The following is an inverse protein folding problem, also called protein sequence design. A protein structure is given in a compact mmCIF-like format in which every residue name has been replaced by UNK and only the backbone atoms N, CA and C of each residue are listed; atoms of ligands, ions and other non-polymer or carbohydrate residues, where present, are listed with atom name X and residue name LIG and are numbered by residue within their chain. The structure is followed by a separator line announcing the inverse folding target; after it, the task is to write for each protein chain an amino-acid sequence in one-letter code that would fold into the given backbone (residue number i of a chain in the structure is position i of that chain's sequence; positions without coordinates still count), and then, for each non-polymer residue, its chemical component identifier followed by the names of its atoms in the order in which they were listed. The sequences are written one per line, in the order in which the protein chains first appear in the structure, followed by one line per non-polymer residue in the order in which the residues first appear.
data_IF_349826044708
#
_entry.id   IF_349826044708
#
_cell.length_a   1.000
_cell.length_b   1.000
_cell.length_c   1.000
_cell.angle_alpha   90.00
_cell.angle_beta   90.00
_cell.angle_gamma   90.00
#
_symmetry.space_group_name_H-M   'P 1'
#
loop_
_entity.id
_entity.type
_entity.pdbx_description
1 polymer ?
#
# COMPACT_ATOMS: atom_id res chain seq x y z
N UNK A 1 3.72 -4.57 -13.13
CA UNK A 1 3.20 -3.26 -13.33
C UNK A 1 3.08 -1.83 -11.40
N UNK A 2 2.15 -2.74 -10.67
CA UNK A 2 2.31 -2.25 -9.36
C UNK A 2 3.55 -2.06 -8.23
N UNK A 3 4.45 -3.03 -8.79
CA UNK A 3 5.91 -2.76 -8.10
C UNK A 3 6.23 -1.72 -8.47
N UNK A 4 6.56 -1.12 -10.25
CA UNK A 4 7.01 0.35 -10.34
C UNK A 4 6.65 1.06 -9.91
N UNK A 5 5.19 0.83 -10.40
CA UNK A 5 3.97 2.29 -9.38
C UNK A 5 4.11 2.59 -7.90
N UNK A 6 4.71 1.20 -7.16
CA UNK A 6 4.63 1.47 -5.87
C UNK A 6 6.45 1.81 -5.52
N UNK A 7 7.32 1.47 -6.38
CA UNK A 7 8.81 2.05 -6.13
C UNK A 7 8.90 3.89 -6.26
N UNK A 8 7.70 3.73 -7.54
CA UNK A 8 7.42 5.83 -7.90
C UNK A 8 6.93 6.05 -6.56
N UNK A 9 6.08 5.95 -6.04
CA UNK A 9 5.19 6.73 -4.67
C UNK A 9 5.85 6.72 -3.76
N UNK A 10 7.13 5.30 -3.30
CA UNK A 10 7.89 5.92 -2.23
C UNK A 10 9.37 6.89 -2.50
N UNK A 11 9.37 7.10 -4.04
CA UNK A 11 10.93 7.98 -3.75
C UNK A 11 9.96 9.57 -4.15
N UNK A 12 8.21 9.61 -4.63
CA UNK A 12 7.56 10.65 -4.15
C UNK A 12 7.39 10.97 -2.54
N UNK A 13 7.17 9.95 -2.01
CA UNK A 13 7.19 10.80 -0.46
C UNK A 13 8.62 10.76 0.43
N UNK A 14 9.69 10.08 -0.33
CA UNK A 14 10.91 10.38 0.83
C UNK A 14 11.41 11.79 0.90
N UNK A 15 11.20 12.91 0.18
CA UNK A 15 11.49 13.80 0.35
C UNK A 15 10.40 14.77 0.98
N UNK A 16 9.04 13.71 1.68
CA UNK A 16 8.19 14.52 2.55
C UNK A 16 8.57 14.00 4.09
N UNK A 17 10.02 13.12 3.95
CA UNK A 17 9.90 12.67 5.53
C UNK A 17 9.71 11.03 5.83
N UNK A 18 8.91 10.63 4.65
CA UNK A 18 8.38 9.11 4.88
C UNK A 18 9.45 8.22 4.39
N UNK A 19 9.12 6.97 5.42
CA UNK A 19 10.42 5.98 4.80
C UNK A 19 9.45 4.63 4.65
N UNK A 20 10.18 4.05 4.43
CA UNK A 20 9.38 2.51 4.28
C UNK A 20 9.68 1.70 5.00
N UNK A 21 9.12 1.10 5.62
CA UNK A 21 8.64 0.46 6.79
C UNK A 21 8.31 -1.70 6.09
N UNK A 22 8.78 -2.46 6.75
CA UNK A 22 8.09 -3.61 6.59
C UNK A 22 7.43 -3.70 8.11
N UNK A 23 7.33 -3.28 8.42
CA UNK A 23 6.59 -3.28 10.04
C UNK A 23 4.68 -2.54 9.99
N UNK A 24 3.94 -3.02 9.72
CA UNK A 24 2.42 -2.49 9.28
C UNK A 24 2.00 -1.79 10.59
N UNK A 25 2.46 -1.97 11.73
CA UNK A 25 2.12 -1.22 13.21
C UNK A 25 2.86 -0.09 13.52
N UNK A 26 4.06 -0.16 12.64
CA UNK A 26 4.98 1.34 12.73
C UNK A 26 4.56 2.14 11.82
N UNK A 27 3.68 2.09 10.70
CA UNK A 27 3.45 2.53 9.82
C UNK A 27 2.33 4.00 9.78
N UNK A 28 3.10 5.32 9.88
CA UNK A 28 2.07 6.15 9.74
C UNK A 28 1.47 6.47 8.72
N UNK A 29 1.12 6.07 7.66
CA UNK A 29 0.74 5.59 6.60
C UNK A 29 0.47 4.34 5.25
N UNK A 30 -0.28 3.64 5.12
CA UNK A 30 -0.65 2.32 4.51
C UNK A 30 -1.47 2.96 2.88
N UNK A 31 -0.66 2.73 1.93
CA UNK A 31 -0.90 2.63 0.41
C UNK A 31 -1.21 1.35 -0.29
N UNK A 32 -2.40 1.08 -0.21
CA UNK A 32 -2.99 -0.42 -1.20
C UNK A 32 -3.07 0.11 -2.69
N UNK A 33 -2.09 -0.80 -3.87
CA UNK A 33 -1.67 -0.30 -4.81
C UNK A 33 -2.26 -1.38 -5.53
N UNK A 34 -3.88 -1.62 -5.54
CA UNK A 34 -4.50 -2.33 -6.43
C UNK A 34 -4.25 -2.46 -8.45
N UNK A 35 -5.09 -3.11 -9.01
CA UNK A 35 -5.12 -3.12 -9.93
C UNK A 35 -7.02 -3.19 -10.43
N UNK A 36 -7.05 -2.13 -11.09
CA UNK A 36 -8.93 -1.51 -10.94
C UNK A 36 -9.78 -2.44 -12.07
N UNK A 37 -8.82 -2.85 -12.91
CA UNK A 37 -9.18 -4.20 -13.87
C UNK A 37 -9.45 -4.95 -13.59
N UNK A 38 -8.85 -6.01 -12.64
CA UNK A 38 -8.65 -7.38 -12.42
C UNK A 38 -9.29 -7.58 -11.37
N UNK A 39 -10.76 -7.89 -11.14
CA UNK A 39 -11.86 -8.72 -10.20
C UNK A 39 -11.24 -8.96 -8.65
N UNK A 40 -10.33 -10.14 -9.03
CA UNK A 40 -9.24 -10.68 -8.08
C UNK A 40 -9.03 -9.97 -7.36
N UNK A 41 -7.92 -8.84 -7.61
CA UNK A 41 -7.24 -7.65 -7.25
C UNK A 41 -7.76 -6.71 -6.53
N UNK A 42 -9.60 -6.55 -6.71
CA UNK A 42 -10.03 -5.36 -5.98
C UNK A 42 -10.71 -6.79 -4.66
N UNK A 43 -10.91 -7.67 -4.74
CA UNK A 43 -11.08 -8.92 -3.17
C UNK A 43 -10.13 -8.93 -2.35
N UNK A 44 -9.01 -9.09 -3.00
CA UNK A 44 -7.48 -9.24 -2.37
C UNK A 44 -7.36 -7.67 -1.58
N UNK A 45 -7.78 -6.57 -2.38
CA UNK A 45 -7.82 -5.70 -1.48
C UNK A 45 -8.32 -5.41 -0.27
N UNK A 46 -9.54 -5.89 -0.25
CA UNK A 46 -10.74 -5.70 0.46
C UNK A 46 -10.43 -6.46 2.24
N UNK A 47 -9.86 -7.54 1.69
CA UNK A 47 -9.19 -8.75 2.44
C UNK A 47 -8.41 -7.94 3.10
N UNK A 48 -6.70 -7.50 2.77
CA UNK A 48 -5.91 -6.22 3.34
C UNK A 48 -6.61 -4.97 4.11
N UNK A 49 -7.77 -4.31 3.32
CA UNK A 49 -8.67 -3.46 4.00
C UNK A 49 -8.91 -3.75 5.69
N UNK A 50 -9.97 -4.76 5.69
CA UNK A 50 -10.24 -4.98 6.65
C UNK A 50 -9.54 -5.73 7.56
N UNK A 51 -8.45 -6.57 7.07
CA UNK A 51 -6.94 -6.56 8.53
C UNK A 51 -6.11 -5.70 8.69
N UNK A 52 -6.19 -4.28 8.21
CA UNK A 52 -6.11 -3.11 8.99
C UNK A 52 -6.96 -2.55 9.18
N UNK A 53 -8.01 -2.31 8.88
CA UNK A 53 -9.43 -1.18 10.08
C UNK A 53 -9.56 -2.44 11.19
N UNK A 54 -9.35 -4.05 11.35
CA UNK A 54 -9.86 -4.41 12.48
C UNK A 54 -8.25 -4.81 13.43
N UNK A 55 -7.66 -3.67 13.03
CA UNK A 55 -6.21 -3.67 14.28
C UNK A 55 -5.86 -2.40 14.88
#
# INVERSE_FOLDING_TARGET
MNVYDSERMADLLKPMGYEVTSQPDQADLVILNTCHIREKAVEKTYSELGRIRDK
#
